data_IF_608242245760
#
_entry.id   IF_608242245760
#
_cell.length_a   1.000
_cell.length_b   1.000
_cell.length_c   1.000
_cell.angle_alpha   90.00
_cell.angle_beta   90.00
_cell.angle_gamma   90.00
#
_symmetry.space_group_name_H-M   'P 1'
#
loop_
_entity.id
_entity.type
_entity.pdbx_description
1 polymer ?
#
# COMPACT_ATOMS: atom_id res chain seq x y z
N UNK A 1 -30.00 -58.85 -59.24
CA UNK A 1 -29.51 -58.66 -57.82
C UNK A 1 -28.14 -57.79 -58.34
N UNK A 2 -26.62 -58.26 -58.95
CA UNK A 2 -25.57 -57.76 -59.47
C UNK A 2 -25.31 -56.76 -59.05
N UNK A 3 -26.72 -55.86 -60.37
CA UNK A 3 -26.50 -54.42 -60.46
C UNK A 3 -26.88 -53.36 -59.15
N UNK A 4 -27.39 -53.45 -58.22
CA UNK A 4 -28.03 -53.27 -57.14
C UNK A 4 -26.62 -52.74 -56.14
N UNK A 5 -25.62 -53.92 -56.42
CA UNK A 5 -24.29 -53.53 -55.40
C UNK A 5 -22.98 -52.93 -56.22
N UNK A 6 -23.56 -52.73 -57.52
CA UNK A 6 -22.32 -51.33 -58.11
C UNK A 6 -22.62 -50.11 -58.05
N UNK A 7 -23.92 -49.72 -57.26
CA UNK A 7 -24.32 -48.90 -57.39
C UNK A 7 -24.18 -47.85 -55.83
N UNK A 8 -24.16 -49.25 -54.79
CA UNK A 8 -24.40 -48.59 -53.34
C UNK A 8 -22.34 -48.52 -53.38
N UNK A 9 -21.42 -48.96 -53.95
CA UNK A 9 -19.84 -48.76 -53.68
C UNK A 9 -19.86 -47.08 -54.43
N UNK A 10 -20.41 -46.96 -55.18
CA UNK A 10 -20.51 -45.45 -55.85
C UNK A 10 -20.57 -44.45 -54.65
N UNK A 11 -21.81 -44.41 -54.03
CA UNK A 11 -21.87 -43.59 -52.88
C UNK A 11 -21.12 -43.79 -51.39
N UNK A 12 -20.57 -45.06 -51.31
CA UNK A 12 -19.78 -44.95 -50.06
C UNK A 12 -17.93 -44.49 -50.30
N UNK A 13 -17.33 -44.54 -51.56
CA UNK A 13 -16.30 -43.69 -51.74
C UNK A 13 -16.35 -42.12 -52.04
N UNK A 14 -17.39 -41.05 -52.16
CA UNK A 14 -17.47 -39.90 -51.77
C UNK A 14 -17.19 -39.36 -50.33
N UNK A 15 -17.57 -40.29 -49.69
CA UNK A 15 -17.78 -39.92 -48.09
C UNK A 15 -16.31 -40.34 -47.54
N UNK A 16 -15.05 -40.71 -48.24
CA UNK A 16 -13.81 -40.70 -47.74
C UNK A 16 -13.33 -39.67 -48.45
N UNK A 17 -13.67 -38.77 -48.87
CA UNK A 17 -13.06 -37.29 -49.11
C UNK A 17 -12.49 -36.68 -47.97
N UNK A 18 -11.07 -36.52 -47.42
CA UNK A 18 -10.38 -35.92 -46.45
C UNK A 18 -10.73 -34.43 -46.47
N UNK A 19 -11.17 -33.99 -45.19
CA UNK A 19 -11.56 -32.23 -44.96
C UNK A 19 -9.97 -31.65 -45.36
N UNK A 20 -9.44 -31.33 -46.07
CA UNK A 20 -8.75 -30.26 -46.43
C UNK A 20 -8.92 -29.04 -45.00
N UNK A 21 -7.94 -28.92 -44.24
CA UNK A 21 -7.84 -28.50 -43.09
C UNK A 21 -7.27 -26.88 -43.96
N UNK A 22 -8.33 -25.83 -44.54
CA UNK A 22 -7.83 -24.65 -44.68
C UNK A 22 -7.02 -23.80 -43.91
N UNK A 23 -5.83 -23.31 -43.63
CA UNK A 23 -5.70 -22.39 -43.06
C UNK A 23 -5.40 -21.07 -43.82
N UNK A 24 -5.62 -19.86 -42.32
CA UNK A 24 -5.63 -18.66 -42.97
C UNK A 24 -4.83 -18.08 -42.85
N UNK A 25 -4.64 -17.38 -44.17
CA UNK A 25 -3.44 -16.37 -44.47
C UNK A 25 -3.25 -15.19 -43.37
N UNK A 26 -2.72 -15.08 -43.04
CA UNK A 26 -2.16 -13.19 -42.15
C UNK A 26 -1.11 -12.66 -42.35
N UNK A 27 -0.91 -11.53 -42.04
CA UNK A 27 0.60 -11.01 -42.36
C UNK A 27 1.09 -10.26 -40.98
N UNK A 28 2.10 -10.27 -40.60
CA UNK A 28 2.95 -9.88 -39.34
C UNK A 28 2.53 -8.17 -39.57
N UNK A 29 1.86 -7.69 -38.63
CA UNK A 29 2.27 -5.83 -38.45
C UNK A 29 3.17 -5.42 -37.64
N UNK A 30 4.26 -6.09 -37.16
CA UNK A 30 5.28 -5.89 -36.24
C UNK A 30 5.94 -7.11 -36.59
N UNK A 31 7.83 -6.54 -36.35
CA UNK A 31 8.48 -7.72 -36.16
C UNK A 31 8.02 -8.64 -34.73
N UNK A 32 7.47 -9.38 -34.97
CA UNK A 32 7.09 -10.46 -34.05
C UNK A 32 7.75 -11.71 -33.29
N UNK A 33 7.97 -11.77 -32.52
CA UNK A 33 8.34 -13.40 -31.70
C UNK A 33 7.46 -14.00 -31.88
N UNK A 34 7.34 -15.44 -32.52
CA UNK A 34 6.50 -16.58 -32.93
C UNK A 34 7.50 -17.37 -31.56
N UNK A 35 6.09 -17.79 -30.70
CA UNK A 35 7.23 -18.40 -29.95
C UNK A 35 6.68 -20.03 -29.40
N UNK A 36 7.40 -20.85 -28.93
CA UNK A 36 6.97 -22.15 -28.80
C UNK A 36 5.51 -22.30 -27.76
N UNK A 37 5.04 -21.32 -27.58
CA UNK A 37 3.80 -21.80 -26.61
C UNK A 37 2.67 -20.09 -26.63
N UNK A 38 1.67 -20.06 -26.27
CA UNK A 38 0.89 -19.21 -26.25
C UNK A 38 0.92 -18.30 -25.06
N UNK A 39 2.23 -17.71 -24.54
CA UNK A 39 2.78 -17.01 -23.86
C UNK A 39 3.64 -15.78 -24.29
N UNK A 40 3.99 -15.00 -23.89
CA UNK A 40 5.89 -13.99 -23.94
C UNK A 40 6.84 -14.38 -23.41
N UNK A 41 6.42 -15.83 -22.10
CA UNK A 41 7.69 -16.21 -21.68
C UNK A 41 7.96 -17.40 -22.24
N UNK A 42 7.31 -18.27 -23.01
CA UNK A 42 8.07 -19.35 -24.10
C UNK A 42 8.71 -18.87 -24.74
N UNK A 43 10.38 -19.63 -25.10
CA UNK A 43 11.31 -19.50 -26.07
C UNK A 43 10.68 -19.35 -27.17
N UNK A 44 11.48 -17.98 -28.27
CA UNK A 44 11.57 -18.09 -29.19
C UNK A 44 11.69 -18.85 -30.33
N UNK A 45 10.97 -19.22 -31.05
CA UNK A 45 11.40 -19.69 -32.22
C UNK A 45 12.10 -19.30 -33.37
N UNK A 46 11.69 -17.84 -33.96
CA UNK A 46 12.22 -17.27 -34.85
C UNK A 46 11.15 -15.58 -35.01
N UNK A 47 12.21 -14.92 -35.30
CA UNK A 47 11.18 -13.57 -35.27
C UNK A 47 10.67 -13.44 -36.89
N UNK A 48 9.36 -13.13 -37.09
CA UNK A 48 8.21 -12.91 -38.49
C UNK A 48 8.89 -11.15 -38.67
N UNK A 49 9.27 -10.81 -39.52
CA UNK A 49 9.46 -9.59 -40.22
C UNK A 49 7.92 -8.78 -40.55
N UNK A 50 7.87 -7.94 -40.29
CA UNK A 50 6.96 -6.98 -40.52
C UNK A 50 6.54 -6.80 -41.80
N UNK A 51 5.06 -6.88 -42.45
CA UNK A 51 4.76 -7.25 -43.75
C UNK A 51 4.63 -8.70 -44.29
N UNK A 52 5.62 -9.67 -43.55
CA UNK A 52 5.58 -10.63 -43.96
C UNK A 52 4.07 -11.97 -43.76
N UNK A 53 4.07 -12.82 -44.57
CA UNK A 53 2.97 -13.35 -44.37
C UNK A 53 3.09 -14.42 -43.52
N UNK A 54 2.17 -15.23 -43.14
CA UNK A 54 1.98 -16.40 -41.82
C UNK A 54 0.31 -17.17 -42.33
N UNK A 55 0.43 -18.80 -41.92
CA UNK A 55 -0.63 -19.15 -42.18
C UNK A 55 -1.13 -19.53 -40.92
N UNK A 56 -2.11 -19.46 -40.46
CA UNK A 56 -2.90 -19.56 -39.39
C UNK A 56 -3.47 -20.68 -39.40
N UNK A 57 -3.11 -21.72 -38.43
CA UNK A 57 -3.49 -22.95 -38.66
C UNK A 57 -4.91 -23.12 -37.07
N UNK A 58 -4.74 -21.90 -36.19
CA UNK A 58 -5.93 -21.86 -35.42
C UNK A 58 -5.29 -21.34 -34.33
N UNK A 59 -6.81 -20.33 -33.36
CA UNK A 59 -6.35 -18.97 -32.42
C UNK A 59 -6.70 -20.16 -31.34
N UNK A 60 -6.48 -19.62 -29.81
CA UNK A 60 -7.15 -20.20 -28.60
C UNK A 60 -8.41 -18.83 -28.64
N UNK A 61 -9.40 -19.52 -27.49
CA UNK A 61 -10.85 -18.93 -27.57
C UNK A 61 -10.67 -18.10 -26.46
N UNK A 62 -9.68 -18.28 -24.94
CA UNK A 62 -9.59 -17.47 -24.39
C UNK A 62 -9.01 -16.70 -24.32
N UNK A 63 -7.72 -16.46 -25.25
CA UNK A 63 -6.75 -15.46 -25.14
C UNK A 63 -6.62 -15.46 -26.28
N UNK A 64 -6.35 -14.17 -27.29
CA UNK A 64 -5.86 -13.85 -28.65
C UNK A 64 -4.33 -14.56 -29.12
N UNK A 65 -4.28 -15.85 -28.82
CA UNK A 65 -2.67 -16.49 -29.20
C UNK A 65 -3.26 -17.55 -30.65
N UNK A 66 -2.52 -17.19 -31.54
CA UNK A 66 -2.71 -17.80 -32.84
C UNK A 66 -1.90 -18.86 -33.12
N UNK A 67 -1.82 -20.19 -33.40
CA UNK A 67 -0.87 -21.06 -34.24
C UNK A 67 -0.55 -20.68 -35.41
N UNK A 68 0.71 -20.00 -36.02
CA UNK A 68 0.76 -20.16 -37.19
C UNK A 68 2.13 -20.85 -37.80
N UNK A 69 2.29 -21.08 -39.14
CA UNK A 69 3.64 -21.26 -39.69
C UNK A 69 4.22 -19.85 -40.73
N UNK A 70 5.86 -20.12 -40.20
CA UNK A 70 6.29 -19.09 -40.84
C UNK A 70 7.74 -19.89 -41.49
N UNK A 71 7.88 -19.74 -42.68
CA UNK A 71 8.84 -20.57 -43.69
C UNK A 71 9.16 -22.28 -42.93
N UNK A 72 9.92 -22.42 -42.29
CA UNK A 72 10.08 -24.10 -41.87
C UNK A 72 9.32 -24.06 -40.85
N UNK A 73 9.55 -23.14 -39.61
CA UNK A 73 8.85 -22.72 -38.68
C UNK A 73 7.33 -22.93 -38.20
N UNK A 74 7.25 -23.79 -37.03
CA UNK A 74 5.45 -22.91 -36.28
C UNK A 74 5.70 -22.62 -35.15
N UNK A 75 4.57 -22.22 -34.65
CA UNK A 75 4.72 -21.34 -33.00
C UNK A 75 3.42 -20.89 -32.77
N UNK A 76 3.35 -20.07 -31.85
CA UNK A 76 2.32 -19.02 -31.62
C UNK A 76 2.45 -17.59 -31.37
N UNK A 77 1.94 -16.73 -32.40
CA UNK A 77 1.86 -15.33 -32.07
C UNK A 77 0.76 -14.60 -31.33
N UNK A 78 0.79 -13.26 -30.92
CA UNK A 78 -0.37 -12.67 -30.12
C UNK A 78 -1.00 -12.30 -31.60
N UNK A 79 -2.52 -12.34 -31.54
CA UNK A 79 -3.56 -12.48 -32.36
C UNK A 79 -3.15 -10.52 -33.33
N UNK A 80 -3.27 -10.07 -31.94
CA UNK A 80 -3.03 -8.07 -31.81
C UNK A 80 -1.47 -7.65 -33.33
N UNK A 81 -0.51 -8.86 -33.31
CA UNK A 81 0.07 -8.85 -34.40
C UNK A 81 0.25 -9.30 -35.73
N UNK A 82 -0.71 -9.80 -35.82
CA UNK A 82 -1.11 -10.72 -37.11
C UNK A 82 -2.58 -9.61 -38.00
N UNK A 83 -2.55 -9.38 -38.95
CA UNK A 83 -3.95 -8.92 -39.84
C UNK A 83 -4.31 -9.85 -40.76
N UNK A 84 -5.19 -10.20 -41.03
CA UNK A 84 -6.27 -11.09 -42.00
C UNK A 84 -6.87 -10.07 -43.21
N UNK A 85 -7.02 -10.81 -44.46
CA UNK A 85 -8.03 -9.99 -44.95
C UNK A 85 -9.36 -10.60 -44.99
N UNK A 86 -10.26 -9.62 -44.95
CA UNK A 86 -11.89 -9.78 -44.24
C UNK A 86 -12.52 -8.36 -45.05
N UNK A 87 -13.65 -9.11 -46.10
CA UNK A 87 -13.88 -8.35 -46.95
C UNK A 87 -13.17 -7.31 -47.40
N UNK A 88 -12.56 -7.35 -48.29
CA UNK A 88 -11.19 -6.44 -48.73
C UNK A 88 -10.26 -5.21 -47.60
N UNK A 89 -10.86 -5.44 -46.28
CA UNK A 89 -10.29 -4.61 -45.26
C UNK A 89 -9.39 -5.68 -44.52
N UNK A 90 -8.28 -5.12 -44.09
CA UNK A 90 -7.59 -5.47 -42.92
C UNK A 90 -7.50 -5.47 -41.85
N UNK A 91 -7.78 -6.64 -40.89
CA UNK A 91 -8.83 -6.81 -39.83
C UNK A 91 -7.18 -7.23 -38.38
N UNK A 92 -7.28 -6.86 -37.35
CA UNK A 92 -6.54 -7.74 -36.26
C UNK A 92 -6.99 -9.41 -36.44
N UNK A 93 -6.54 -10.37 -36.22
CA UNK A 93 -6.75 -11.28 -35.66
C UNK A 93 -7.33 -11.93 -34.03
N UNK A 94 -8.30 -11.13 -33.90
CA UNK A 94 -9.15 -11.29 -32.55
C UNK A 94 -10.22 -11.87 -32.92
N UNK A 95 -10.67 -12.70 -31.28
CA UNK A 95 -12.18 -13.71 -31.82
C UNK A 95 -13.10 -13.94 -32.25
N UNK A 96 -13.65 -12.33 -32.21
CA UNK A 96 -14.70 -11.76 -33.22
C UNK A 96 -14.35 -12.53 -34.93
N UNK A 97 -13.10 -12.09 -35.29
CA UNK A 97 -13.03 -12.53 -36.69
C UNK A 97 -12.62 -14.13 -36.70
N UNK A 98 -12.28 -15.04 -35.88
CA UNK A 98 -11.85 -16.21 -36.01
C UNK A 98 -13.74 -16.94 -36.96
N UNK A 99 -14.31 -16.77 -37.05
CA UNK A 99 -15.71 -17.56 -36.96
C UNK A 99 -15.67 -16.98 -38.71
N UNK A 100 -15.54 -15.86 -38.86
CA UNK A 100 -15.35 -15.17 -40.59
C UNK A 100 -14.33 -15.16 -41.28
N UNK A 101 -13.46 -15.43 -40.42
CA UNK A 101 -11.60 -15.72 -41.58
C UNK A 101 -11.93 -17.45 -41.45
N UNK A 102 -12.72 -18.49 -41.38
CA UNK A 102 -12.46 -19.41 -40.91
C UNK A 102 -11.40 -19.93 -40.34
N UNK A 103 -10.92 -19.61 -39.46
CA UNK A 103 -9.67 -19.44 -38.43
C UNK A 103 -10.17 -20.74 -37.14
N UNK A 104 -10.16 -21.93 -37.30
CA UNK A 104 -10.66 -22.72 -36.40
C UNK A 104 -10.04 -22.61 -34.78
N UNK A 105 -10.92 -22.80 -33.51
CA UNK A 105 -10.41 -22.83 -32.04
C UNK A 105 -9.87 -23.70 -32.15
N UNK A 106 -8.87 -23.61 -31.48
CA UNK A 106 -7.75 -25.01 -30.89
C UNK A 106 -7.30 -25.11 -29.44
N UNK A 107 -6.69 -26.03 -28.93
CA UNK A 107 -6.10 -26.02 -27.63
C UNK A 107 -4.75 -26.14 -27.57
N UNK A 108 -3.98 -25.71 -26.94
CA UNK A 108 -2.41 -25.74 -26.41
C UNK A 108 -2.17 -26.92 -25.63
N UNK A 109 -1.82 -28.49 -26.53
CA UNK A 109 -1.69 -29.46 -26.07
C UNK A 109 0.11 -29.44 -25.98
N UNK A 110 0.65 -28.97 -24.55
CA UNK A 110 2.28 -29.10 -24.42
C UNK A 110 2.74 -30.39 -24.94
N UNK A 111 2.54 -31.24 -24.58
CA UNK A 111 3.63 -32.60 -24.96
C UNK A 111 3.23 -33.01 -26.80
N UNK A 112 2.05 -32.91 -26.81
CA UNK A 112 1.86 -33.33 -28.23
C UNK A 112 2.34 -32.22 -29.20
N UNK A 113 2.30 -30.54 -29.30
CA UNK A 113 2.84 -29.94 -29.89
C UNK A 113 3.92 -29.57 -29.71
N UNK A 114 5.04 -29.53 -28.78
CA UNK A 114 6.49 -29.65 -28.41
C UNK A 114 7.14 -30.88 -29.05
N UNK A 115 6.39 -31.94 -28.91
CA UNK A 115 7.52 -33.34 -29.60
C UNK A 115 7.49 -33.28 -30.71
N UNK A 116 5.80 -32.91 -31.22
CA UNK A 116 5.44 -32.71 -33.17
C UNK A 116 7.08 -31.52 -33.66
N UNK A 117 6.89 -30.10 -33.10
CA UNK A 117 7.37 -29.16 -33.74
C UNK A 117 8.78 -28.89 -33.31
N UNK A 118 8.87 -29.25 -32.16
CA UNK A 118 10.71 -28.83 -31.29
C UNK A 118 11.49 -29.95 -31.18
N UNK A 119 11.21 -31.34 -31.27
CA UNK A 119 12.39 -31.84 -30.76
C UNK A 119 13.77 -31.77 -31.57
N UNK A 120 13.79 -30.73 -32.71
CA UNK A 120 15.91 -30.35 -33.18
C UNK A 120 16.17 -29.44 -32.34
N UNK A 121 15.42 -28.39 -31.60
CA UNK A 121 15.42 -27.20 -31.30
C UNK A 121 16.30 -27.27 -29.87
N UNK A 122 17.45 -26.28 -29.90
CA UNK A 122 18.08 -26.51 -28.55
C UNK A 122 17.53 -26.58 -26.97
N UNK A 123 16.53 -25.40 -27.28
CA UNK A 123 15.36 -25.06 -25.89
C UNK A 123 14.63 -26.43 -25.60
N UNK A 124 14.23 -27.49 -26.63
CA UNK A 124 13.82 -28.38 -26.03
C UNK A 124 14.48 -29.41 -24.79
N UNK A 125 15.58 -29.52 -24.46
CA UNK A 125 16.31 -29.82 -23.62
C UNK A 125 15.45 -29.79 -22.37
N UNK A 126 15.17 -28.65 -22.11
CA UNK A 126 14.72 -28.08 -21.26
C UNK A 126 12.51 -27.91 -21.13
N UNK A 127 12.05 -28.91 -21.66
CA UNK A 127 10.68 -29.47 -22.12
C UNK A 127 10.29 -29.06 -20.41
N UNK A 128 11.06 -30.08 -19.63
CA UNK A 128 10.02 -30.28 -18.86
C UNK A 128 10.09 -28.96 -17.82
N UNK A 129 10.88 -28.26 -18.21
CA UNK A 129 11.14 -26.82 -16.92
C UNK A 129 9.73 -26.10 -17.51
N UNK A 130 9.29 -26.08 -18.87
CA UNK A 130 8.36 -25.50 -19.99
C UNK A 130 7.10 -25.99 -19.62
N UNK A 131 7.11 -27.70 -19.53
CA UNK A 131 5.64 -28.34 -19.38
C UNK A 131 5.12 -28.06 -18.02
N UNK A 132 6.08 -27.73 -16.62
CA UNK A 132 5.12 -27.10 -15.44
C UNK A 132 4.54 -25.65 -15.52
N UNK A 133 4.27 -24.93 -17.09
CA UNK A 133 3.93 -23.57 -17.27
C UNK A 133 4.97 -23.02 -17.24
N UNK A 134 4.83 -21.73 -18.09
CA UNK A 134 5.97 -20.81 -17.90
C UNK A 134 5.95 -20.02 -16.65
N UNK A 135 5.19 -19.98 -16.36
CA UNK A 135 4.81 -18.89 -14.71
C UNK A 135 5.37 -19.27 -13.31
N UNK A 136 6.03 -20.19 -13.14
CA UNK A 136 7.03 -20.55 -12.62
C UNK A 136 8.41 -19.71 -12.22
N UNK A 137 8.63 -18.88 -13.07
CA UNK A 137 9.84 -18.19 -12.73
C UNK A 137 9.04 -16.98 -11.73
N UNK A 138 7.96 -16.06 -12.47
CA UNK A 138 7.26 -15.27 -11.92
C UNK A 138 6.41 -15.32 -10.82
N UNK A 139 6.45 -16.49 -10.16
CA UNK A 139 5.50 -17.13 -8.97
C UNK A 139 6.67 -16.67 -7.53
N UNK A 140 8.11 -17.42 -8.01
CA UNK A 140 9.25 -16.89 -7.05
C UNK A 140 9.44 -15.79 -7.11
N UNK A 141 9.80 -14.95 -7.85
CA UNK A 141 9.75 -13.38 -8.19
C UNK A 141 9.07 -12.51 -7.33
N UNK A 142 7.83 -12.90 -7.25
CA UNK A 142 6.02 -11.88 -6.81
C UNK A 142 6.82 -12.45 -5.20
N UNK A 143 6.78 -13.65 -4.91
CA UNK A 143 6.86 -14.26 -3.66
C UNK A 143 8.20 -13.35 -2.98
N UNK A 144 8.96 -13.23 -3.58
CA UNK A 144 10.50 -12.59 -3.12
C UNK A 144 10.11 -11.37 -3.07
N UNK A 145 9.34 -10.71 -3.88
CA UNK A 145 8.84 -8.99 -3.45
C UNK A 145 8.02 -8.61 -3.13
N UNK A 146 7.20 -10.10 -1.93
CA UNK A 146 6.38 -9.95 -1.36
C UNK A 146 7.03 -10.00 0.21
N UNK A 147 7.64 -10.61 0.24
CA UNK A 147 8.96 -11.08 1.12
C UNK A 147 9.56 -10.32 1.95
N UNK A 148 10.21 -9.02 0.17
CA UNK A 148 10.85 -7.81 0.73
C UNK A 148 10.18 -6.50 1.21
N UNK A 149 9.04 -6.47 0.87
CA UNK A 149 7.81 -5.54 1.59
C UNK A 149 7.76 -5.91 2.57
N UNK A 150 7.31 -7.46 2.88
CA UNK A 150 6.95 -7.30 4.47
C UNK A 150 8.24 -7.35 5.36
N UNK A 151 9.54 -7.36 4.88
CA UNK A 151 10.91 -7.03 5.52
C UNK A 151 11.08 -5.83 5.90
N UNK A 152 11.08 -4.80 4.71
CA UNK A 152 10.64 -3.33 4.97
C UNK A 152 10.15 -2.79 6.12
N UNK A 153 8.69 -3.51 6.07
CA UNK A 153 7.43 -2.67 6.91
C UNK A 153 7.90 -3.25 8.40
N UNK A 154 8.44 -4.54 8.19
CA UNK A 154 8.92 -4.64 9.72
C UNK A 154 10.07 -4.03 10.25
N UNK A 155 11.08 -3.72 9.54
CA UNK A 155 11.86 -2.42 9.87
C UNK A 155 11.57 -1.35 10.05
N UNK A 156 10.19 -0.71 9.19
CA UNK A 156 9.85 0.19 9.72
C UNK A 156 9.52 0.72 10.85
N UNK A 157 8.49 -0.42 11.05
CA UNK A 157 7.80 -0.72 12.43
C UNK A 157 8.83 -0.51 13.72
N UNK A 158 10.18 -1.24 13.99
CA UNK A 158 10.42 -1.13 14.92
C UNK A 158 11.27 -0.46 14.97
N UNK A 159 11.88 0.29 13.45
CA UNK A 159 12.06 1.83 14.05
C UNK A 159 11.38 2.67 14.56
N UNK A 160 9.73 3.21 14.17
CA UNK A 160 8.88 3.44 15.06
C UNK A 160 8.71 3.07 16.49
N UNK A 161 8.53 2.36 16.59
CA UNK A 161 8.65 1.41 18.15
C UNK A 161 9.97 1.97 18.90
N UNK A 162 10.95 2.06 18.50
CA UNK A 162 12.08 2.25 19.40
C UNK A 162 12.38 4.12 19.40
N UNK A 163 11.79 4.53 18.89
CA UNK A 163 11.72 6.19 18.58
C UNK A 163 10.56 6.70 19.51
N UNK A 164 9.63 6.38 19.69
CA UNK A 164 8.09 6.35 20.81
C UNK A 164 9.00 5.61 22.02
N UNK A 165 9.58 4.62 22.46
CA UNK A 165 10.64 4.19 23.57
C UNK A 165 11.26 5.55 24.16
N UNK A 166 12.47 5.73 23.22
CA UNK A 166 13.30 7.20 23.64
C UNK A 166 12.40 8.73 24.00
N UNK A 167 11.68 9.06 23.23
CA UNK A 167 10.60 10.18 23.53
C UNK A 167 10.19 9.99 24.48
N UNK A 168 9.38 8.75 25.29
CA UNK A 168 8.99 8.88 26.95
C UNK A 168 9.91 8.37 27.71
N UNK A 169 11.42 7.86 27.41
CA UNK A 169 12.26 8.66 28.54
C UNK A 169 12.72 9.38 28.18
N UNK A 170 13.01 10.32 27.51
CA UNK A 170 13.56 11.57 27.24
C UNK A 170 12.39 12.16 28.55
N UNK A 171 10.94 11.96 28.06
CA UNK A 171 10.05 12.89 28.98
C UNK A 171 10.01 12.33 30.05
N UNK A 172 10.67 11.17 31.06
CA UNK A 172 10.52 11.02 32.11
C UNK A 172 11.71 11.27 32.91
N UNK A 173 12.46 11.99 32.00
CA UNK A 173 14.17 12.09 32.50
C UNK A 173 13.92 13.45 33.41
N UNK A 174 13.47 14.77 32.14
CA UNK A 174 12.93 15.97 32.19
C UNK A 174 12.05 16.19 33.23
N UNK A 175 11.04 14.82 33.60
CA UNK A 175 10.32 15.04 34.59
C UNK A 175 10.97 14.92 36.12
N UNK A 176 11.77 14.24 36.28
CA UNK A 176 12.63 13.87 37.67
C UNK A 176 13.73 15.08 37.61
N UNK A 177 14.46 15.40 36.11
CA UNK A 177 14.99 17.03 36.46
C UNK A 177 14.44 18.05 37.03
N UNK A 178 13.15 18.38 36.88
CA UNK A 178 12.08 19.28 37.20
C UNK A 178 12.16 19.11 38.67
N UNK A 179 11.76 17.61 39.30
CA UNK A 179 11.70 17.65 40.61
C UNK A 179 12.62 17.86 41.46
N UNK A 180 13.92 17.49 40.92
CA UNK A 180 15.23 17.35 41.60
C UNK A 180 15.75 18.83 41.70
N UNK A 181 15.28 20.12 40.33
CA UNK A 181 15.34 21.60 40.76
C UNK A 181 14.86 22.06 41.50
N UNK A 182 13.20 21.63 42.03
CA UNK A 182 12.57 21.85 42.57
C UNK A 182 12.50 21.68 44.34
N UNK A 183 13.15 20.33 44.32
CA UNK A 183 13.77 19.90 45.82
C UNK A 183 14.97 20.80 46.15
N UNK A 184 16.10 21.04 44.87
CA UNK A 184 17.14 22.16 45.27
C UNK A 184 16.56 23.71 45.84
N UNK A 185 15.90 23.85 45.29
CA UNK A 185 15.40 25.20 45.54
C UNK A 185 14.67 25.00 46.95
N UNK A 186 13.89 24.77 47.61
CA UNK A 186 13.56 24.49 48.89
C UNK A 186 14.39 23.77 49.57
N UNK A 187 15.07 23.25 49.42
CA UNK A 187 16.41 22.77 50.43
C UNK A 187 17.44 24.23 50.48
N UNK A 188 17.48 25.19 49.39
CA UNK A 188 18.25 26.32 49.43
C UNK A 188 17.50 27.18 50.38
N UNK A 189 16.10 27.63 50.22
CA UNK A 189 14.81 28.38 50.82
C UNK A 189 14.76 28.06 51.99
N UNK A 190 14.86 26.18 52.86
CA UNK A 190 14.76 26.32 53.92
C UNK A 190 16.16 26.87 54.94
N UNK A 191 17.24 26.79 53.98
CA UNK A 191 18.55 27.12 54.69
C UNK A 191 18.66 28.22 54.68
N UNK A 192 17.74 29.28 54.18
CA UNK A 192 17.64 30.67 53.90
C UNK A 192 16.58 31.01 55.05
N UNK A 193 15.48 30.28 55.32
CA UNK A 193 14.77 30.33 56.63
C UNK A 193 15.52 29.74 58.10
N UNK A 194 16.58 29.28 57.90
CA UNK A 194 16.79 28.74 59.20
C UNK A 194 18.10 29.91 59.49
N UNK A 195 18.86 30.47 58.74
CA UNK A 195 19.39 31.72 59.15
C UNK A 195 18.67 33.06 59.25
N UNK A 196 17.65 33.11 58.91
CA UNK A 196 17.37 34.20 58.97
C UNK A 196 16.47 33.84 60.67
N UNK A 197 15.78 32.95 61.25
CA UNK A 197 15.74 32.21 61.99
C UNK A 197 17.08 33.07 63.01
N UNK A 198 17.69 32.18 62.93
CA UNK A 198 19.03 32.81 63.82
C UNK A 198 19.52 33.76 64.23
N UNK A 199 19.44 34.76 62.76
CA UNK A 199 19.61 36.17 62.67
C UNK A 199 18.42 36.77 64.07
N UNK A 200 17.11 36.78 63.87
CA UNK A 200 16.34 36.83 64.46
C UNK A 200 16.54 36.41 66.17
N UNK A 201 17.21 35.57 66.62
CA UNK A 201 17.57 34.96 67.92
C UNK A 201 18.67 35.49 68.38
N UNK A 202 19.56 36.27 67.72
CA UNK A 202 20.79 37.04 67.95
C UNK A 202 20.00 38.27 68.00
N UNK A 203 19.47 39.06 67.60
CA UNK A 203 19.06 40.46 67.70
C UNK A 203 17.42 40.65 68.49
N UNK A 204 16.88 39.15 68.92
CA UNK A 204 16.20 39.31 69.92
C UNK A 204 16.69 39.78 71.44
N UNK A 205 16.26 40.96 71.91
CA UNK A 205 16.53 41.40 72.79
C UNK A 205 16.06 40.95 74.11
N UNK A 206 17.14 40.58 75.30
CA UNK A 206 16.91 39.89 76.11
C UNK A 206 16.33 40.47 77.63
N UNK A 207 15.01 40.20 77.66
CA UNK A 207 13.96 41.06 78.35
C UNK A 207 13.85 39.71 79.73
N UNK A 208 14.82 39.82 80.74
CA UNK A 208 14.73 39.30 82.13
C UNK A 208 15.53 40.22 82.73
N UNK A 209 15.36 41.19 83.92
CA UNK A 209 14.55 40.71 84.94
C UNK A 209 14.45 42.52 85.19
N UNK A 210 13.03 42.99 85.63
CA UNK A 210 13.05 43.83 86.86
C UNK A 210 11.27 43.35 87.42
N UNK A 211 11.25 43.66 88.05
CA UNK A 211 9.60 43.45 88.56
C UNK A 211 9.68 44.90 88.89
N UNK A 212 8.40 45.04 89.02
CA UNK A 212 7.31 45.86 89.60
C UNK A 212 5.86 46.47 89.08
N UNK A 213 4.78 46.94 89.43
CA UNK A 213 3.92 47.87 89.43
C UNK A 213 4.28 48.76 88.19
N UNK A 214 2.93 48.65 87.43
CA UNK A 214 1.18 48.49 87.71
C UNK A 214 0.70 49.49 87.31
N UNK A 215 -0.50 49.37 87.22
CA UNK A 215 -1.81 49.99 86.94
C UNK A 215 -2.43 49.32 85.53
N UNK A 216 -3.60 48.86 85.74
CA UNK A 216 -5.03 48.66 84.90
C UNK A 216 -5.58 49.41 84.53
N UNK A 217 -5.46 49.37 82.77
CA UNK A 217 -6.71 50.12 82.38
C UNK A 217 -7.04 49.16 80.71
N UNK A 218 -7.20 48.28 80.29
CA UNK A 218 -9.05 48.15 80.35
C UNK A 218 -8.95 48.80 78.90
N UNK A 219 -8.68 48.21 77.96
CA UNK A 219 -8.68 48.37 76.60
C UNK A 219 -8.99 47.20 75.68
N UNK A 220 -10.36 46.41 75.43
CA UNK A 220 -10.74 45.46 74.81
C UNK A 220 -10.28 45.22 73.19
N UNK A 221 -10.04 43.50 73.18
CA UNK A 221 -9.36 43.71 71.95
C UNK A 221 -10.66 43.24 70.52
N UNK A 222 -11.60 44.13 70.59
CA UNK A 222 -12.81 44.56 69.93
C UNK A 222 -12.57 45.52 68.90
N UNK A 223 -11.04 46.04 68.66
CA UNK A 223 -10.53 47.32 67.63
C UNK A 223 -9.97 46.44 66.40
N UNK A 224 -9.21 45.51 66.44
CA UNK A 224 -9.14 44.29 65.35
C UNK A 224 -9.49 43.39 64.75
N UNK A 225 -10.26 43.31 65.39
CA UNK A 225 -11.82 42.43 64.49
C UNK A 225 -12.60 43.36 63.31
N UNK A 226 -12.57 44.36 63.80
CA UNK A 226 -13.83 45.52 63.21
C UNK A 226 -13.00 45.98 62.31
N UNK A 227 -11.82 46.51 62.05
CA UNK A 227 -11.38 47.19 60.64
C UNK A 227 -11.01 45.88 59.72
N UNK A 228 -10.66 44.59 59.89
CA UNK A 228 -10.57 43.44 59.19
C UNK A 228 -11.82 42.86 58.75
N UNK A 229 -13.66 43.46 59.34
CA UNK A 229 -14.28 42.97 59.00
C UNK A 229 -15.05 44.14 57.87
N UNK A 230 -14.50 45.75 58.02
CA UNK A 230 -14.88 46.68 57.49
C UNK A 230 -13.62 46.92 56.13
N UNK A 231 -13.11 46.01 56.09
CA UNK A 231 -12.27 45.94 54.97
C UNK A 231 -12.40 44.59 54.19
N UNK A 232 -13.19 43.42 54.56
CA UNK A 232 -13.66 43.17 53.61
C UNK A 232 -15.19 43.46 53.18
N UNK A 233 -15.43 44.37 53.57
CA UNK A 233 -16.97 45.06 53.61
C UNK A 233 -16.40 45.79 52.39
N UNK A 234 -15.80 46.75 52.30
CA UNK A 234 -14.93 47.50 51.44
C UNK A 234 -14.54 46.43 49.90
N UNK A 235 -14.16 45.40 49.94
CA UNK A 235 -13.30 44.73 49.07
C UNK A 235 -15.05 43.90 48.37
N UNK A 236 -15.68 43.49 49.31
CA UNK A 236 -16.99 42.69 48.99
C UNK A 236 -18.42 43.96 48.20
N UNK A 237 -17.85 45.14 48.34
CA UNK A 237 -18.68 46.31 47.58
C UNK A 237 -18.04 47.03 46.15
N UNK A 238 -16.70 46.86 45.95
CA UNK A 238 -15.52 46.90 45.10
C UNK A 238 -16.29 45.39 43.89
N UNK A 239 -16.03 44.27 44.56
CA UNK A 239 -16.41 43.10 43.42
C UNK A 239 -17.82 43.25 43.06
N UNK A 240 -18.87 44.12 43.55
CA UNK A 240 -20.09 44.25 43.21
C UNK A 240 -20.59 44.95 42.55
N UNK A 241 -19.45 45.90 42.55
CA UNK A 241 -19.40 46.99 41.22
C UNK A 241 -19.35 46.77 39.81
N UNK A 242 -18.15 45.87 39.52
CA UNK A 242 -17.65 45.23 38.59
C UNK A 242 -18.22 44.26 37.86
N UNK A 243 -19.26 43.99 37.86
CA UNK A 243 -20.26 42.96 37.69
C UNK A 243 -20.37 43.18 36.18
N UNK A 244 -19.33 43.53 35.22
CA UNK A 244 -19.15 43.38 33.60
C UNK A 244 -19.12 41.76 33.72
N UNK A 245 -20.70 41.36 33.18
CA UNK A 245 -20.97 40.08 32.56
C UNK A 245 -20.30 39.70 30.85
N UNK A 246 -19.02 39.38 31.44
CA UNK A 246 -18.65 39.00 29.65
C UNK A 246 -18.88 37.40 29.32
N UNK A 247 -19.97 37.13 28.30
CA UNK A 247 -20.15 36.22 28.59
C UNK A 247 -18.89 35.70 27.68
N UNK A 248 -18.92 34.23 27.80
CA UNK A 248 -18.12 33.09 27.15
C UNK A 248 -18.59 32.50 25.77
N UNK A 249 -17.43 32.50 25.01
CA UNK A 249 -18.25 32.49 23.42
C UNK A 249 -18.30 30.88 23.16
N UNK A 250 -19.43 29.84 23.25
CA UNK A 250 -19.63 28.88 22.90
C UNK A 250 -19.11 28.56 21.38
N UNK A 251 -17.80 28.42 20.90
CA UNK A 251 -17.78 27.61 20.01
C UNK A 251 -17.64 26.00 19.59
N UNK A 252 -18.37 25.37 18.59
CA UNK A 252 -18.95 24.38 18.52
C UNK A 252 -17.92 23.99 17.14
N UNK A 253 -17.62 22.54 17.25
CA UNK A 253 -16.74 22.15 16.44
C UNK A 253 -17.39 21.90 14.81
N UNK A 254 -17.24 22.84 13.76
CA UNK A 254 -16.95 22.96 12.68
C UNK A 254 -16.77 24.85 11.86
N UNK A 255 -15.86 24.33 11.22
CA UNK A 255 -15.67 25.60 10.27
C UNK A 255 -15.10 26.92 10.41
N UNK A 256 -14.07 27.25 9.72
CA UNK A 256 -12.65 28.31 9.65
C UNK A 256 -13.68 29.82 9.69
N UNK A 257 -13.68 30.44 11.03
CA UNK A 257 -13.01 32.10 11.64
C UNK A 257 -13.97 32.17 12.56
N UNK A 258 -12.81 32.54 13.51
CA UNK A 258 -12.92 33.47 14.63
C UNK A 258 -12.83 35.11 14.47
N UNK A 259 -13.33 35.71 14.02
CA UNK A 259 -13.57 37.31 14.06
C UNK A 259 -13.91 37.83 15.27
N UNK A 260 -12.56 38.69 15.95
CA UNK A 260 -12.93 39.33 16.99
C UNK A 260 -13.53 40.31 17.17
N UNK A 261 -14.13 40.51 17.93
CA UNK A 261 -15.20 42.28 18.66
C UNK A 261 -13.97 41.83 19.71
#
# INVERSE_FOLDING_TARGET
MRKAFLRAAAVCALALMPFVAEAAEGFATANVNMRSGPSTRYPAVTIIPVGESVEIHGCLADRPWCDVSFYDGRGWVAGQYVQALYRSNRVYVEPEYYRPLGIPTVVFEFDRYWDRNYRGRDFYRERDRWRRGPDWAEERDRNWRREEERRDWRRRQATDDGEWEREQDRRQWERQQARDRERARERQEARERQQWQRERERERPEWRDRRDDGRREGGSAENYQGARKEERARQLRELRRDGEVRTVPKCVFNDFACEND
#
